data_IF_246241390658
#
_entry.id   IF_246241390658
#
_cell.length_a   1.000
_cell.length_b   1.000
_cell.length_c   1.000
_cell.angle_alpha   90.00
_cell.angle_beta   90.00
_cell.angle_gamma   90.00
#
_symmetry.space_group_name_H-M   'P 1'
#
loop_
_entity.id
_entity.type
_entity.pdbx_description
1 polymer ?
#
# COMPACT_ATOMS: atom_id res chain seq x y z
N UNK A 1 2.20 -13.49 33.35
CA UNK A 1 2.37 -13.51 32.09
C UNK A 1 1.91 -14.93 31.50
N UNK A 2 1.69 -15.28 30.13
CA UNK A 2 1.57 -16.63 29.43
C UNK A 2 3.17 -16.47 29.04
N UNK A 3 3.94 -17.31 29.17
CA UNK A 3 5.65 -17.49 28.24
C UNK A 3 4.96 -17.57 26.94
N UNK A 4 6.07 -16.48 26.18
CA UNK A 4 5.86 -16.15 24.88
C UNK A 4 6.51 -17.79 24.36
N UNK A 5 5.99 -18.06 23.19
CA UNK A 5 6.76 -19.36 22.38
C UNK A 5 8.15 -18.89 21.50
N UNK A 6 8.71 -17.94 21.63
CA UNK A 6 10.09 -17.88 21.70
C UNK A 6 11.17 -16.51 22.56
N UNK A 7 12.31 -16.45 22.13
CA UNK A 7 13.04 -16.22 23.60
C UNK A 7 13.44 -14.80 23.17
N UNK A 8 12.67 -13.90 24.36
CA UNK A 8 13.27 -12.23 24.06
C UNK A 8 14.46 -11.87 24.45
N UNK A 9 15.10 -10.86 23.52
CA UNK A 9 16.39 -11.10 24.10
C UNK A 9 16.36 -9.97 25.31
N UNK A 10 17.63 -10.37 26.71
CA UNK A 10 17.70 -10.08 27.72
C UNK A 10 17.26 -8.20 27.84
N UNK A 11 18.05 -7.82 26.87
CA UNK A 11 17.55 -5.90 26.85
C UNK A 11 15.98 -5.83 27.04
N UNK A 12 15.22 -6.79 26.76
CA UNK A 12 13.85 -6.44 26.50
C UNK A 12 12.76 -7.06 27.60
N UNK A 13 13.37 -8.50 27.93
CA UNK A 13 12.67 -9.32 29.05
C UNK A 13 11.99 -8.49 30.13
N UNK A 14 13.25 -7.53 30.61
CA UNK A 14 12.43 -6.98 31.89
C UNK A 14 11.29 -6.36 31.45
N UNK A 15 11.33 -5.20 30.17
CA UNK A 15 9.65 -4.68 30.27
C UNK A 15 8.88 -5.71 30.32
N UNK A 16 8.93 -6.92 29.61
CA UNK A 16 7.72 -8.06 30.01
C UNK A 16 7.49 -8.12 31.04
N UNK A 17 8.44 -8.29 32.27
CA UNK A 17 8.02 -8.79 33.26
C UNK A 17 7.34 -7.77 34.34
N UNK A 18 7.85 -6.68 34.12
CA UNK A 18 7.41 -5.26 34.46
C UNK A 18 6.03 -4.65 33.91
N UNK A 19 5.37 -5.21 33.02
CA UNK A 19 4.05 -4.97 32.52
C UNK A 19 2.81 -5.20 32.98
N UNK A 20 3.04 -6.45 33.92
CA UNK A 20 1.63 -6.85 34.88
C UNK A 20 1.77 -5.74 35.99
N UNK A 21 2.65 -5.14 36.47
CA UNK A 21 2.38 -4.35 37.42
C UNK A 21 2.56 -2.49 36.95
N UNK A 22 3.23 -2.10 35.70
CA UNK A 22 3.46 -0.81 36.04
C UNK A 22 2.90 -0.55 33.82
N UNK A 23 1.95 -0.85 33.33
CA UNK A 23 2.18 -1.04 32.13
C UNK A 23 1.93 0.38 31.07
N UNK A 24 1.19 1.10 32.18
CA UNK A 24 1.57 2.63 31.18
C UNK A 24 3.29 3.23 30.75
N UNK A 25 3.60 3.18 32.46
CA UNK A 25 5.50 3.83 32.48
C UNK A 25 6.24 2.47 32.43
N UNK A 26 6.24 1.20 31.63
CA UNK A 26 6.67 0.27 30.99
C UNK A 26 6.69 0.67 29.01
N UNK A 27 5.39 1.40 28.59
CA UNK A 27 5.46 1.38 27.15
C UNK A 27 5.86 2.92 27.13
N UNK A 28 6.05 3.30 27.91
CA UNK A 28 6.84 4.71 27.96
C UNK A 28 8.25 5.06 27.80
N UNK A 29 8.97 3.65 28.44
CA UNK A 29 9.80 3.34 28.85
C UNK A 29 10.75 2.89 27.67
N UNK A 30 9.73 1.92 27.11
CA UNK A 30 9.88 0.98 26.17
C UNK A 30 9.87 1.75 24.80
N UNK A 31 9.39 2.96 24.52
CA UNK A 31 9.41 3.64 23.26
C UNK A 31 11.02 4.36 23.57
N UNK A 32 11.11 4.82 24.93
CA UNK A 32 12.47 6.07 25.15
C UNK A 32 13.40 4.74 24.08
N UNK A 33 13.49 3.48 24.71
CA UNK A 33 14.52 2.74 24.51
C UNK A 33 14.79 2.55 23.19
N UNK A 34 13.54 2.26 22.08
CA UNK A 34 13.22 2.10 20.98
C UNK A 34 13.70 3.02 19.77
N UNK A 35 13.30 4.36 20.30
CA UNK A 35 14.27 5.66 19.52
C UNK A 35 15.59 5.95 19.93
N UNK A 36 15.87 5.05 20.75
CA UNK A 36 18.15 5.63 21.28
C UNK A 36 18.48 4.65 20.74
N UNK A 37 18.11 3.02 20.20
CA UNK A 37 19.03 2.02 19.63
C UNK A 37 18.50 1.70 18.34
N UNK A 38 17.55 2.51 17.56
CA UNK A 38 17.76 2.06 16.41
C UNK A 38 16.55 1.12 15.80
N UNK A 39 16.57 0.29 14.67
CA UNK A 39 15.31 -0.01 14.49
C UNK A 39 15.51 -1.06 14.71
N UNK A 40 14.00 -1.99 15.62
CA UNK A 40 14.21 -2.96 16.02
C UNK A 40 12.76 -3.97 16.43
N UNK A 41 12.63 -4.71 15.87
CA UNK A 41 11.65 -5.65 15.03
C UNK A 41 10.61 -6.43 16.22
N UNK A 42 11.64 -6.70 17.27
CA UNK A 42 11.14 -7.47 18.72
C UNK A 42 10.64 -6.11 19.55
N UNK A 43 11.33 -5.07 19.66
CA UNK A 43 10.64 -4.21 20.54
C UNK A 43 9.25 -3.98 19.71
N UNK A 44 9.48 -3.62 18.59
CA UNK A 44 8.01 -2.74 18.39
C UNK A 44 7.16 -3.92 18.07
N UNK A 45 7.19 -5.19 18.21
CA UNK A 45 6.37 -6.02 18.32
C UNK A 45 6.12 -6.25 19.58
N UNK A 46 7.04 -6.15 20.61
CA UNK A 46 6.15 -5.71 22.27
C UNK A 46 5.18 -4.75 22.57
N UNK A 47 5.85 -3.77 21.68
CA UNK A 47 4.86 -2.49 21.90
C UNK A 47 3.40 -2.70 21.28
N UNK A 48 3.05 -3.70 20.36
CA UNK A 48 2.34 -3.76 19.98
C UNK A 48 1.33 -4.57 20.45
N UNK A 49 2.12 -5.31 21.22
CA UNK A 49 1.20 -6.53 22.30
C UNK A 49 1.05 -5.81 23.42
N UNK A 50 1.41 -5.23 23.89
CA UNK A 50 1.20 -4.15 24.99
C UNK A 50 0.30 -2.95 24.55
N UNK A 51 -0.08 -2.80 23.56
CA UNK A 51 -1.02 -2.08 23.29
C UNK A 51 -2.16 -2.79 23.03
N UNK A 52 -1.96 -3.99 22.22
CA UNK A 52 -3.33 -4.98 22.35
C UNK A 52 -3.98 -5.35 23.51
N UNK A 53 -3.11 -5.73 24.46
CA UNK A 53 -3.48 -5.89 26.39
C UNK A 53 -4.20 -4.81 26.86
N UNK A 54 -3.79 -3.39 26.29
CA UNK A 54 -4.69 -1.87 26.43
C UNK A 54 -5.92 -1.87 25.57
N UNK A 55 -6.08 -2.56 25.15
CA UNK A 55 -7.28 -2.51 24.15
C UNK A 55 -7.50 -1.32 23.43
N UNK A 56 -5.70 -1.10 22.91
CA UNK A 56 -5.48 0.10 22.16
C UNK A 56 -5.33 -0.40 20.15
N UNK A 57 -6.49 -0.58 20.08
CA UNK A 57 -6.12 -1.81 18.54
C UNK A 57 -5.33 -0.66 17.86
N UNK A 58 -5.24 0.91 17.40
CA UNK A 58 -5.07 1.43 16.54
C UNK A 58 -3.91 1.38 16.88
N UNK A 59 -3.17 1.59 17.73
CA UNK A 59 -1.59 1.99 18.02
C UNK A 59 -0.80 0.16 18.28
N UNK A 60 -1.67 -0.39 18.52
CA UNK A 60 -1.21 -1.71 18.27
C UNK A 60 -0.52 -2.35 16.92
N UNK A 61 -2.10 -2.16 16.31
CA UNK A 61 -1.86 -1.93 14.33
C UNK A 61 -0.37 -1.35 14.21
N UNK A 62 -0.20 -0.14 14.20
CA UNK A 62 0.64 1.08 13.75
C UNK A 62 1.99 0.42 14.35
N UNK A 63 1.89 -0.03 15.57
CA UNK A 63 3.41 -0.44 16.03
C UNK A 63 3.96 -1.52 15.82
N UNK A 64 3.05 -2.76 15.34
CA UNK A 64 3.31 -4.46 14.26
C UNK A 64 3.14 -3.66 12.92
N UNK A 65 2.80 -2.85 11.92
CA UNK A 65 3.10 -2.57 10.78
C UNK A 65 4.71 -2.15 10.92
N UNK A 66 5.23 -1.29 11.89
CA UNK A 66 6.60 -0.79 12.10
C UNK A 66 7.58 -2.03 11.56
N UNK A 67 6.66 -3.55 12.93
CA UNK A 67 7.78 -4.63 13.19
C UNK A 67 8.16 -5.37 12.00
N UNK A 68 6.54 -5.42 10.82
CA UNK A 68 6.93 -5.70 9.32
C UNK A 68 7.95 -4.87 8.56
N UNK A 69 8.34 -3.83 8.57
CA UNK A 69 8.94 -2.83 8.17
C UNK A 69 10.39 -3.30 9.00
N UNK A 70 11.04 -3.61 9.71
CA UNK A 70 11.68 -3.59 10.35
C UNK A 70 12.30 -5.63 10.32
N UNK A 71 11.08 -6.19 9.97
CA UNK A 71 11.80 -8.05 9.82
C UNK A 71 10.70 -8.45 8.79
N UNK A 72 10.74 -8.24 7.04
CA UNK A 72 9.75 -8.40 6.37
C UNK A 72 9.90 -9.69 5.81
N UNK A 73 11.05 -10.48 6.64
CA UNK A 73 11.24 -12.03 5.84
C UNK A 73 10.89 -13.19 7.00
N UNK A 74 9.76 -12.23 8.46
CA UNK A 74 10.00 -13.47 9.50
C UNK A 74 8.14 -13.23 9.15
N UNK A 75 7.82 -14.19 9.29
CA UNK A 75 6.40 -15.31 8.92
C UNK A 75 5.35 -14.34 10.05
N UNK A 76 6.08 -14.11 11.32
CA UNK A 76 5.53 -13.57 12.55
C UNK A 76 5.17 -12.00 12.50
N UNK A 77 6.39 -11.83 11.92
CA UNK A 77 5.79 -10.20 12.05
C UNK A 77 4.82 -9.70 10.67
N UNK A 78 5.43 -10.21 9.46
CA UNK A 78 4.24 -10.30 8.31
C UNK A 78 2.74 -10.13 8.85
N UNK A 79 2.61 -11.17 9.33
CA UNK A 79 1.14 -11.13 9.41
C UNK A 79 0.31 -10.71 11.03
N UNK A 80 1.68 -10.07 11.89
CA UNK A 80 1.46 -9.48 13.34
C UNK A 80 -0.15 -8.58 13.09
N UNK A 81 -0.02 -7.80 12.36
CA UNK A 81 -1.25 -6.58 12.24
C UNK A 81 -2.63 -7.55 12.31
N UNK A 82 -2.37 -8.08 11.55
CA UNK A 82 -3.67 -8.90 10.70
C UNK A 82 -4.09 -10.02 11.95
N UNK A 83 -3.29 -10.55 12.93
CA UNK A 83 -3.81 -11.01 14.20
C UNK A 83 -4.01 -10.23 15.34
N UNK A 84 -3.25 -8.85 15.46
CA UNK A 84 -4.06 -8.29 16.44
C UNK A 84 -5.52 -7.91 16.16
N UNK A 85 -5.67 -7.34 14.72
CA UNK A 85 -7.54 -6.92 14.23
C UNK A 85 -8.30 -8.37 14.26
N UNK A 86 -7.61 -9.50 13.92
CA UNK A 86 -8.61 -10.72 14.22
C UNK A 86 -7.51 -12.04 15.21
N UNK A 87 -8.10 -11.76 16.44
CA UNK A 87 -8.43 -12.43 17.51
C UNK A 87 -8.98 -13.78 17.18
N UNK A 88 -9.94 -13.93 16.71
CA UNK A 88 -10.78 -15.28 16.43
C UNK A 88 -10.68 -15.94 15.39
N UNK A 89 -9.65 -15.41 14.09
CA UNK A 89 -9.47 -16.03 13.08
C UNK A 89 -7.97 -16.39 12.98
N UNK A 90 -7.58 -17.50 13.74
CA UNK A 90 -6.37 -18.05 13.93
C UNK A 90 -6.75 -19.65 13.08
N UNK A 91 -7.70 -19.89 12.53
CA UNK A 91 -8.11 -20.74 11.63
C UNK A 91 -8.56 -20.49 10.35
N UNK A 92 -7.93 -19.38 9.83
CA UNK A 92 -7.49 -18.94 8.26
C UNK A 92 -6.36 -20.08 7.85
N UNK A 93 -6.88 -20.90 7.03
CA UNK A 93 -6.53 -21.80 6.41
C UNK A 93 -5.10 -21.41 5.89
N UNK A 94 -4.30 -21.62 6.57
CA UNK A 94 -2.07 -21.48 5.95
C UNK A 94 -2.40 -22.65 4.74
N UNK A 95 -2.88 -22.12 3.65
CA UNK A 95 -2.81 -23.23 2.16
C UNK A 95 -1.90 -23.86 2.55
N UNK A 96 -1.87 -25.52 3.00
CA UNK A 96 -0.75 -26.48 2.83
C UNK A 96 0.46 -26.41 1.54
N UNK A 97 -0.21 -26.12 0.29
CA UNK A 97 0.51 -25.56 -0.69
C UNK A 97 0.23 -23.85 -0.63
N UNK A 98 1.32 -23.61 0.07
CA UNK A 98 2.17 -22.58 -0.49
C UNK A 98 2.34 -22.50 -1.56
N UNK A 99 1.31 -22.21 -3.06
CA UNK A 99 1.75 -21.71 -4.06
C UNK A 99 3.51 -21.77 -3.90
N UNK A 100 3.96 -22.94 -4.13
CA UNK A 100 5.81 -22.79 -4.58
C UNK A 100 5.72 -22.10 -5.94
N UNK A 101 5.25 -20.95 -6.04
CA UNK A 101 5.34 -20.20 -7.14
C UNK A 101 6.67 -20.80 -8.20
N UNK A 102 6.45 -21.87 -8.99
CA UNK A 102 6.96 -22.65 -9.80
C UNK A 102 8.27 -22.23 -10.39
N UNK A 103 8.95 -22.06 -9.64
CA UNK A 103 9.70 -20.85 -9.63
C UNK A 103 9.82 -20.06 -10.97
N UNK A 104 8.45 -19.16 -10.98
CA UNK A 104 8.25 -18.08 -11.73
C UNK A 104 9.92 -17.27 -11.13
N UNK A 105 10.70 -17.69 -12.01
CA UNK A 105 12.12 -17.09 -12.07
C UNK A 105 11.19 -15.49 -12.90
N UNK A 106 10.62 -14.70 -11.71
CA UNK A 106 10.42 -13.14 -11.94
C UNK A 106 11.80 -12.72 -12.08
N UNK A 107 11.73 -13.11 -13.61
CA UNK A 107 12.96 -12.39 -14.59
C UNK A 107 12.80 -11.26 -13.57
N UNK A 108 13.95 -10.94 -12.61
CA UNK A 108 14.87 -9.34 -12.31
C UNK A 108 15.22 -8.83 -13.85
N UNK A 109 14.06 -8.65 -14.72
CA UNK A 109 13.82 -7.81 -16.00
C UNK A 109 13.84 -6.71 -15.08
N UNK A 110 14.83 -5.92 -15.28
CA UNK A 110 15.18 -4.10 -15.03
C UNK A 110 13.83 -4.35 -13.58
N UNK A 111 14.77 -4.05 -12.49
CA UNK A 111 13.58 -2.89 -11.48
C UNK A 111 13.29 -1.71 -12.14
N UNK A 112 12.25 -1.40 -13.48
CA UNK A 112 11.22 -0.49 -13.56
C UNK A 112 10.23 -0.96 -12.75
N UNK A 113 9.79 -0.45 -11.58
CA UNK A 113 8.38 -0.27 -10.72
C UNK A 113 7.40 -0.24 -11.51
N UNK A 114 6.52 -1.12 -11.08
CA UNK A 114 4.52 -1.36 -12.01
C UNK A 114 4.46 -0.23 -12.08
N UNK A 115 4.38 1.24 -11.41
CA UNK A 115 4.57 2.49 -11.73
C UNK A 115 5.48 2.89 -12.55
N UNK A 116 6.65 2.60 -13.39
CA UNK A 116 7.05 2.85 -14.36
C UNK A 116 6.56 2.75 -16.13
N UNK A 117 5.84 1.90 -16.46
CA UNK A 117 4.91 1.46 -17.15
C UNK A 117 2.94 1.79 -17.24
N UNK A 118 2.98 3.16 -17.32
CA UNK A 118 1.50 3.21 -16.48
C UNK A 118 0.63 3.03 -17.48
N UNK A 119 1.13 2.80 -18.91
CA UNK A 119 0.44 2.28 -19.95
C UNK A 119 -0.62 1.10 -19.81
N UNK A 120 0.59 0.09 -19.24
CA UNK A 120 0.23 -1.26 -18.58
C UNK A 120 -0.65 -1.33 -17.55
N UNK A 121 0.12 -0.57 -16.62
CA UNK A 121 -1.35 -0.25 -15.40
C UNK A 121 -2.61 -0.44 -15.66
N UNK A 122 -3.20 1.27 -16.33
CA UNK A 122 -4.16 1.18 -17.13
C UNK A 122 -4.65 0.43 -17.56
N UNK A 123 -4.04 -0.60 -18.73
CA UNK A 123 -4.72 -1.70 -19.46
C UNK A 123 -5.17 -2.97 -18.16
N UNK A 124 -4.14 -3.51 -17.24
CA UNK A 124 -4.83 -4.09 -16.56
C UNK A 124 -5.81 -3.67 -15.37
N UNK A 125 -6.09 -2.44 -15.07
CA UNK A 125 -7.31 -1.78 -14.17
C UNK A 125 -8.42 -2.42 -14.98
N UNK A 126 -8.18 -1.44 -16.18
CA UNK A 126 -9.43 -1.58 -17.25
C UNK A 126 -10.06 -3.12 -17.43
N UNK A 127 -9.42 -3.85 -17.83
CA UNK A 127 -9.89 -5.31 -17.72
C UNK A 127 -10.40 -5.66 -16.58
N UNK A 128 -10.24 -5.40 -15.21
CA UNK A 128 -10.33 -5.60 -14.46
C UNK A 128 -11.72 -4.80 -13.60
N UNK A 129 -12.36 -3.69 -14.56
CA UNK A 129 -13.75 -3.30 -13.97
C UNK A 129 -14.96 -4.33 -14.14
N UNK A 130 -14.58 -5.30 -15.45
CA UNK A 130 -15.49 -6.18 -15.72
C UNK A 130 -15.69 -7.16 -14.17
N UNK A 131 -15.21 -7.54 -13.92
CA UNK A 131 -15.36 -8.23 -12.52
C UNK A 131 -15.27 -7.18 -11.06
N UNK A 132 -15.90 -6.25 -10.91
CA UNK A 132 -16.32 -5.30 -9.40
C UNK A 132 -17.34 -6.07 -9.15
N UNK A 133 -17.20 -5.87 -7.65
CA UNK A 133 -17.82 -6.99 -7.37
C UNK A 133 -18.92 -5.72 -6.71
N UNK A 134 -19.94 -5.78 -6.72
CA UNK A 134 -21.24 -4.55 -6.49
C UNK A 134 -21.81 -5.21 -5.16
N UNK A 135 -21.08 -4.59 -4.43
CA UNK A 135 -21.49 -4.17 -2.44
C UNK A 135 -22.41 -3.46 -2.42
N UNK A 136 -23.33 -4.41 -1.93
CA UNK A 136 -25.14 -3.70 -1.88
C UNK A 136 -24.95 -3.06 -0.70
N UNK A 137 -25.37 -1.57 -1.30
CA UNK A 137 -25.24 -0.38 -0.34
C UNK A 137 -25.81 -0.71 1.34
N UNK A 138 -24.53 -1.21 2.00
CA UNK A 138 -25.14 -0.73 3.49
C UNK A 138 -24.97 0.28 3.86
N UNK A 139 -25.80 1.12 3.94
CA UNK A 139 -25.72 1.92 4.90
C UNK A 139 -24.73 1.89 6.05
N UNK A 140 -23.95 2.80 6.81
CA UNK A 140 -22.62 2.96 7.50
C UNK A 140 -21.02 2.42 7.17
N UNK A 141 -20.80 2.93 5.67
CA UNK A 141 -19.38 3.39 5.99
C UNK A 141 -19.35 4.83 6.21
N UNK A 142 -18.15 5.32 7.53
CA UNK A 142 -18.10 6.47 7.49
C UNK A 142 -16.97 6.64 6.73
N UNK A 143 -17.19 6.21 5.16
CA UNK A 143 -16.19 7.15 4.65
C UNK A 143 -16.45 8.78 5.03
N UNK A 144 -15.90 9.25 5.18
CA UNK A 144 -15.65 11.02 5.04
C UNK A 144 -16.31 11.05 3.49
N UNK A 145 -17.32 11.54 3.12
CA UNK A 145 -18.22 11.65 1.68
C UNK A 145 -17.99 12.46 0.59
N UNK A 146 -15.75 12.81 1.20
CA UNK A 146 -15.14 14.00 0.42
C UNK A 146 -15.09 13.44 -1.16
N UNK A 147 -15.79 14.42 -1.87
CA UNK A 147 -15.31 14.51 -3.32
C UNK A 147 -14.38 14.67 -3.40
N UNK A 148 -13.28 13.18 -3.56
CA UNK A 148 -11.83 13.35 -3.79
C UNK A 148 -11.40 13.76 -5.79
N UNK A 149 -12.87 14.01 -6.18
CA UNK A 149 -12.95 14.15 -7.79
C UNK A 149 -11.27 15.50 -8.20
N UNK A 150 -11.60 16.13 -7.48
CA UNK A 150 -11.44 17.74 -7.82
C UNK A 150 -9.86 17.60 -6.65
N UNK A 151 -9.25 16.31 -6.18
CA UNK A 151 -8.10 16.22 -5.68
C UNK A 151 -7.05 15.55 -6.80
N UNK A 152 -8.04 14.67 -7.32
CA UNK A 152 -7.06 13.88 -8.40
C UNK A 152 -7.12 15.00 -9.78
N UNK A 153 -7.47 15.77 -10.36
CA UNK A 153 -7.61 16.67 -11.34
C UNK A 153 -5.93 17.48 -11.37
N UNK A 154 -5.26 17.61 -9.71
CA UNK A 154 -4.08 18.35 -9.66
C UNK A 154 -2.95 17.34 -9.88
N UNK A 155 -3.00 15.90 -10.40
CA UNK A 155 -1.87 15.17 -10.46
C UNK A 155 -0.99 15.17 -12.25
N UNK A 156 -0.72 16.82 -12.14
CA UNK A 156 -0.23 16.95 -13.82
C UNK A 156 1.29 16.54 -13.90
N UNK A 157 1.58 15.28 -13.13
CA UNK A 157 2.76 14.86 -13.38
C UNK A 157 3.26 13.31 -14.02
N UNK A 158 1.66 12.81 -14.34
CA UNK A 158 1.27 11.59 -14.16
C UNK A 158 1.21 11.42 -16.05
N UNK A 159 2.18 11.13 -16.73
CA UNK A 159 1.81 10.81 -18.58
C UNK A 159 1.86 9.50 -19.16
N UNK A 160 0.84 9.25 -19.70
CA UNK A 160 0.83 7.95 -20.78
C UNK A 160 -0.19 8.17 -22.06
N UNK A 161 -0.09 7.41 -22.88
CA UNK A 161 -0.78 7.42 -24.09
C UNK A 161 -2.01 7.00 -24.05
N UNK A 162 -2.33 5.83 -22.91
CA UNK A 162 -3.84 4.99 -22.63
C UNK A 162 -4.46 6.60 -22.13
N UNK A 163 -4.27 7.30 -21.11
CA UNK A 163 -4.33 8.38 -20.06
C UNK A 163 -4.80 9.59 -21.50
N UNK A 164 -3.90 9.63 -21.82
CA UNK A 164 -4.25 11.13 -23.26
C UNK A 164 -5.70 10.28 -23.65
N UNK A 165 -5.65 9.32 -24.52
CA UNK A 165 -6.52 8.99 -25.14
C UNK A 165 -8.21 8.93 -24.45
N UNK A 166 -7.99 8.30 -22.87
CA UNK A 166 -8.94 8.76 -21.54
C UNK A 166 -9.44 10.12 -21.73
N UNK A 167 -8.68 11.06 -21.38
CA UNK A 167 -8.90 12.47 -21.22
C UNK A 167 -9.54 12.71 -23.06
N UNK A 168 -8.98 12.41 -23.42
CA UNK A 168 -9.72 12.63 -25.26
C UNK A 168 -11.15 12.20 -25.28
N UNK A 169 -11.14 11.11 -24.68
CA UNK A 169 -12.71 9.97 -25.04
C UNK A 169 -13.88 10.78 -24.28
N UNK A 170 -13.32 11.95 -23.16
CA UNK A 170 -13.78 12.39 -21.82
C UNK A 170 -13.92 14.12 -22.14
N UNK A 171 -13.60 14.16 -23.59
CA UNK A 171 -14.14 15.85 -23.84
C UNK A 171 -13.12 16.64 -23.30
N UNK A 172 -11.79 16.36 -22.89
CA UNK A 172 -10.74 17.17 -21.96
C UNK A 172 -9.86 17.51 -23.51
N UNK A 173 -10.34 17.74 -24.25
CA UNK A 173 -9.36 17.98 -25.38
C UNK A 173 -7.66 18.38 -25.09
N UNK A 174 -7.96 19.73 -24.42
CA UNK A 174 -7.32 20.62 -23.84
C UNK A 174 -5.86 20.08 -22.94
N UNK A 175 -6.42 18.86 -22.19
CA UNK A 175 -5.61 18.33 -21.50
C UNK A 175 -4.78 17.20 -21.82
N UNK A 176 -5.92 16.42 -22.93
CA UNK A 176 -5.06 15.54 -24.02
C UNK A 176 -4.10 15.93 -24.82
N UNK A 177 -4.40 17.03 -25.75
CA UNK A 177 -3.13 17.64 -26.01
C UNK A 177 -1.72 17.98 -25.59
N UNK A 178 -1.84 18.61 -23.88
CA UNK A 178 -0.89 18.73 -23.52
C UNK A 178 -0.20 17.72 -22.94
N UNK A 179 -1.11 15.95 -22.83
CA UNK A 179 -0.31 15.14 -22.43
C UNK A 179 0.34 14.66 -23.80
N UNK A 180 -0.11 14.76 -25.01
CA UNK A 180 0.63 14.12 -26.01
C UNK A 180 2.12 14.80 -26.78
N UNK A 181 1.81 16.24 -26.26
CA UNK A 181 2.73 17.11 -26.56
C UNK A 181 4.00 16.94 -25.61
N UNK A 182 3.83 16.80 -24.28
CA UNK A 182 4.79 16.13 -23.54
C UNK A 182 5.32 14.77 -23.49
N UNK A 183 4.46 13.64 -24.43
CA UNK A 183 4.75 12.52 -24.79
C UNK A 183 5.90 12.45 -25.70
N UNK A 184 5.58 13.48 -26.89
CA UNK A 184 6.47 13.53 -27.83
C UNK A 184 7.97 13.79 -27.08
N UNK A 185 8.37 14.35 -26.45
CA UNK A 185 9.75 14.81 -25.84
C UNK A 185 10.17 13.38 -24.80
N UNK A 186 8.93 12.72 -24.21
CA UNK A 186 9.35 11.46 -23.63
C UNK A 186 9.43 9.93 -24.47
N UNK A 187 8.67 10.20 -25.68
CA UNK A 187 8.61 8.66 -26.88
C UNK A 187 8.79 9.55 -28.51
N UNK A 188 9.86 10.26 -29.07
CA UNK A 188 10.37 10.60 -29.91
C UNK A 188 10.16 9.78 -31.23
N UNK A 189 10.35 8.69 -30.58
CA UNK A 189 9.86 7.44 -32.07
C UNK A 189 8.24 7.53 -32.19
N UNK A 190 7.57 7.51 -31.72
CA UNK A 190 6.06 7.52 -31.82
C UNK A 190 5.66 9.55 -32.09
N UNK A 191 6.56 10.00 -31.83
CA UNK A 191 6.06 11.78 -32.54
C UNK A 191 4.92 12.32 -34.05
N UNK A 192 4.98 10.78 -34.98
CA UNK A 192 4.01 11.39 -35.78
C UNK A 192 2.58 10.62 -35.36
N UNK A 193 2.43 9.73 -34.76
CA UNK A 193 1.65 9.18 -34.15
C UNK A 193 0.75 10.24 -33.00
N UNK A 194 1.46 11.17 -32.64
CA UNK A 194 1.22 11.95 -31.21
C UNK A 194 0.53 12.85 -31.62
N UNK A 195 1.56 13.62 -33.05
CA UNK A 195 1.37 14.71 -33.67
C UNK A 195 -0.47 14.72 -34.43
N UNK A 196 -0.88 13.86 -35.22
CA UNK A 196 -1.63 12.99 -35.87
C UNK A 196 -2.93 13.35 -34.92
N UNK A 197 -2.75 12.91 -33.83
CA UNK A 197 -3.54 12.61 -32.84
C UNK A 197 -3.85 13.79 -32.05
N UNK A 198 -2.69 15.06 -31.92
CA UNK A 198 -3.32 16.98 -31.84
C UNK A 198 -3.69 17.13 -32.86
N UNK A 199 -3.39 16.71 -34.01
CA UNK A 199 -4.48 17.74 -35.09
C UNK A 199 -5.56 17.46 -34.96
N UNK A 200 -6.25 16.04 -35.02
CA UNK A 200 -7.51 15.59 -34.79
C UNK A 200 -8.41 16.42 -33.60
N UNK A 201 -7.44 16.45 -32.78
CA UNK A 201 -7.91 16.68 -31.23
C UNK A 201 -8.66 18.86 -31.21
N UNK A 202 -7.43 19.40 -32.26
CA UNK A 202 -7.96 20.59 -32.40
C UNK A 202 -8.82 20.85 -33.00
N UNK A 203 -9.18 19.76 -34.12
CA UNK A 203 -10.33 20.19 -35.42
C UNK A 203 -11.45 19.62 -34.19
N UNK A 204 -11.68 18.81 -33.65
CA UNK A 204 -12.52 18.31 -32.75
C UNK A 204 -13.17 19.51 -32.05
N UNK A 205 -12.31 20.20 -31.26
CA UNK A 205 -12.04 21.40 -30.32
C UNK A 205 -12.78 22.75 -30.75
N UNK A 206 -12.42 22.70 -32.59
CA UNK A 206 -13.09 24.23 -32.99
C UNK A 206 -14.18 23.85 -33.98
N UNK A 207 -14.66 23.09 -33.36
CA UNK A 207 -16.03 22.48 -33.94
C UNK A 207 -17.54 22.74 -33.28
#
# INVERSE_FOLDING_TARGET
MQQLPFNIPRSLSSYAEKFDDEPDEVIKKLKRHLKRRGPDAVGHFLLAWFYHLQNEQQKAVKEALKAKTYAPGSPLMEHLHYFLVHPEKFEAAIPEHSYTSSRIQLQHGSRTSPVLDLDKLIELLEAAESQRIQIPDKEDDESDGKDLSKQAEEVDDVISETLAKIHAQQGRHKEAIKMYEQLILKKPEKEKDFQEAIAKLKEDASG
#
